data_IF_963282349638
#
_entry.id   IF_963282349638
#
_cell.length_a   1.000
_cell.length_b   1.000
_cell.length_c   1.000
_cell.angle_alpha   90.00
_cell.angle_beta   90.00
_cell.angle_gamma   90.00
#
_symmetry.space_group_name_H-M   'P 1'
#
loop_
_entity.id
_entity.type
_entity.pdbx_description
1 polymer ?
#
# COMPACT_ATOMS: atom_id res chain seq x y z
N UNK A 1 -18.04 20.35 9.93
CA UNK A 1 -17.10 19.67 9.82
C UNK A 1 -16.26 19.84 11.18
N UNK A 2 -16.71 18.19 11.84
CA UNK A 2 -15.70 18.51 13.57
C UNK A 2 -14.13 17.47 13.21
N UNK A 3 -13.55 18.47 13.59
CA UNK A 3 -11.95 17.77 14.22
C UNK A 3 -11.97 16.81 14.87
N UNK A 4 -12.01 15.87 14.33
CA UNK A 4 -11.35 14.90 15.97
C UNK A 4 -9.54 15.10 16.38
N UNK A 5 -9.64 15.34 17.76
CA UNK A 5 -8.25 15.31 17.65
C UNK A 5 -7.67 13.86 18.06
N UNK A 6 -6.53 13.96 17.13
CA UNK A 6 -5.33 12.84 17.23
C UNK A 6 -4.74 11.68 18.20
N UNK A 7 -5.23 12.44 19.37
CA UNK A 7 -4.70 12.33 20.78
C UNK A 7 -5.29 10.85 20.93
N UNK A 8 -7.02 10.32 20.38
CA UNK A 8 -7.42 9.83 20.92
C UNK A 8 -7.63 8.12 20.55
N UNK A 9 -6.30 7.97 19.77
CA UNK A 9 -5.72 6.96 18.77
C UNK A 9 -4.85 6.16 19.84
N UNK A 10 -5.34 5.46 20.79
CA UNK A 10 -5.04 4.89 22.23
C UNK A 10 -4.37 3.37 21.39
N UNK A 11 -3.47 3.06 20.07
CA UNK A 11 -3.57 1.43 20.33
C UNK A 11 -2.66 0.87 21.11
N UNK A 12 -2.51 0.33 22.06
CA UNK A 12 -1.87 0.22 22.94
C UNK A 12 -1.28 -1.85 22.03
N UNK A 13 -0.32 -1.20 21.75
CA UNK A 13 0.73 -2.34 21.24
C UNK A 13 1.29 -2.48 22.52
N UNK A 14 0.92 -3.67 23.44
CA UNK A 14 1.74 -4.32 24.46
C UNK A 14 2.43 -5.39 24.09
N UNK A 15 3.47 -5.12 23.67
CA UNK A 15 4.47 -6.08 24.37
C UNK A 15 5.01 -7.39 23.92
N UNK A 16 4.93 -7.86 22.99
CA UNK A 16 5.81 -9.13 22.17
C UNK A 16 6.12 -9.07 20.99
N UNK A 17 7.62 -8.90 20.42
CA UNK A 17 8.35 -10.13 21.01
C UNK A 17 9.88 -9.19 20.37
N UNK A 18 10.92 -9.76 21.84
CA UNK A 18 12.43 -9.17 21.43
C UNK A 18 13.27 -10.38 20.45
N UNK A 19 13.38 -9.93 19.76
CA UNK A 19 14.87 -10.62 19.63
C UNK A 19 15.98 -9.67 19.23
N UNK A 20 17.15 -9.49 19.46
CA UNK A 20 18.47 -8.74 19.03
C UNK A 20 19.08 -9.43 18.14
N UNK A 21 19.69 -8.06 16.85
CA UNK A 21 20.36 -8.77 16.08
C UNK A 21 21.64 -7.29 16.35
N UNK A 22 22.84 -7.85 17.18
CA UNK A 22 24.13 -7.57 17.31
C UNK A 22 24.81 -7.15 15.87
N UNK A 23 25.13 -5.95 16.02
CA UNK A 23 26.74 -5.64 15.24
C UNK A 23 27.09 -4.35 14.68
N UNK A 24 27.30 -3.12 15.06
CA UNK A 24 28.07 -2.26 15.07
C UNK A 24 28.96 -1.71 13.99
N UNK A 25 28.89 -0.15 13.53
CA UNK A 25 29.87 0.81 13.65
C UNK A 25 29.60 1.23 12.32
N UNK A 26 30.11 3.54 12.43
CA UNK A 26 30.22 4.11 13.56
C UNK A 26 30.44 5.27 12.76
N UNK A 27 29.76 6.85 13.15
CA UNK A 27 30.34 7.76 12.84
C UNK A 27 28.80 9.21 12.55
N UNK A 28 28.41 9.27 13.73
CA UNK A 28 28.98 10.63 14.55
C UNK A 28 27.82 11.67 14.18
N UNK A 29 27.14 12.04 14.63
CA UNK A 29 26.26 13.03 14.97
C UNK A 29 24.89 13.39 15.73
N UNK A 30 25.25 13.72 16.52
CA UNK A 30 23.83 14.22 17.92
C UNK A 30 22.90 14.27 17.99
N UNK A 31 21.89 13.69 18.18
CA UNK A 31 20.60 14.19 18.87
C UNK A 31 19.56 13.50 19.75
N UNK A 32 20.00 12.82 20.68
CA UNK A 32 18.64 12.33 21.41
C UNK A 32 16.86 11.60 20.41
N UNK A 33 17.29 10.29 20.80
CA UNK A 33 16.07 9.52 20.23
C UNK A 33 15.01 9.88 20.70
N UNK A 34 14.12 10.08 19.71
CA UNK A 34 12.70 9.83 19.24
C UNK A 34 12.32 8.83 18.74
N UNK A 35 12.60 7.63 19.18
CA UNK A 35 12.20 6.13 18.33
C UNK A 35 11.08 5.76 18.42
N UNK A 36 10.32 6.28 17.84
CA UNK A 36 9.21 5.99 17.52
C UNK A 36 9.09 5.57 16.15
N UNK A 37 9.64 4.42 16.35
CA UNK A 37 9.59 3.13 15.00
C UNK A 37 8.32 3.59 14.28
N UNK A 38 8.49 4.25 13.08
CA UNK A 38 6.89 4.74 12.43
C UNK A 38 6.77 3.63 11.93
N UNK A 39 5.56 3.09 12.32
CA UNK A 39 4.94 2.30 11.61
C UNK A 39 4.44 2.38 9.91
N UNK A 40 5.37 1.18 9.51
CA UNK A 40 5.01 1.76 7.68
C UNK A 40 3.54 1.54 7.49
N UNK A 41 2.99 2.78 6.90
CA UNK A 41 1.83 2.82 6.62
C UNK A 41 1.69 2.36 5.37
N UNK A 42 0.22 1.77 4.96
CA UNK A 42 0.23 0.91 3.97
C UNK A 42 0.43 2.33 2.27
N UNK A 43 0.91 1.63 1.43
CA UNK A 43 1.58 2.10 0.54
C UNK A 43 0.28 2.50 -0.80
N UNK A 44 -0.91 1.90 -0.08
CA UNK A 44 -2.40 2.10 -0.57
C UNK A 44 -2.63 3.73 -1.00
N UNK A 45 -3.01 3.71 -2.34
CA UNK A 45 -3.06 5.07 -3.22
C UNK A 45 -3.67 4.68 -4.47
N UNK A 46 -4.82 5.55 -4.67
CA UNK A 46 -5.71 6.20 -5.55
C UNK A 46 -5.20 7.42 -6.25
N UNK A 47 -4.56 7.06 -7.47
CA UNK A 47 -3.84 8.27 -8.76
C UNK A 47 -5.42 8.42 -9.67
N UNK A 48 -5.13 9.98 -9.65
CA UNK A 48 -5.62 10.25 -11.13
C UNK A 48 -5.10 9.93 -12.23
N UNK A 49 -5.74 9.09 -13.51
CA UNK A 49 -5.01 8.78 -14.93
C UNK A 49 -4.32 10.49 -15.32
N UNK A 50 -2.47 10.24 -15.04
CA UNK A 50 -1.81 10.85 -15.71
C UNK A 50 -1.81 11.26 -17.16
N UNK A 51 -1.67 10.08 -17.55
CA UNK A 51 -1.38 9.77 -19.27
C UNK A 51 -2.85 8.54 -19.57
N UNK A 52 -2.79 8.91 -20.50
CA UNK A 52 -4.04 7.99 -21.36
C UNK A 52 -3.30 6.35 -22.02
N UNK A 53 -1.86 6.59 -21.99
CA UNK A 53 -1.20 5.61 -21.84
C UNK A 53 -1.50 4.01 -21.03
N UNK A 54 -1.69 4.00 -20.10
CA UNK A 54 -2.07 3.18 -19.32
C UNK A 54 -3.64 2.15 -19.46
N UNK A 55 -4.37 3.33 -19.39
CA UNK A 55 -5.89 3.00 -19.88
C UNK A 55 -5.66 2.43 -21.17
N UNK A 56 -4.69 2.64 -22.39
CA UNK A 56 -5.17 2.22 -23.59
C UNK A 56 -3.94 0.86 -23.91
N UNK A 57 -2.85 0.34 -22.71
CA UNK A 57 -2.33 -0.83 -22.57
C UNK A 57 -3.32 -1.78 -21.60
N UNK A 58 -3.93 -1.38 -20.81
CA UNK A 58 -5.28 -2.07 -19.91
C UNK A 58 -5.99 -3.22 -21.14
N UNK A 59 -6.55 -2.64 -22.67
CA UNK A 59 -7.14 -2.64 -23.74
C UNK A 59 -8.92 -2.91 -22.84
N UNK A 60 -8.88 -2.09 -21.59
CA UNK A 60 -10.37 -2.05 -21.18
C UNK A 60 -10.70 -3.33 -20.12
N UNK A 61 -9.39 -4.22 -19.40
CA UNK A 61 -9.10 -5.19 -18.56
C UNK A 61 -8.56 -4.82 -17.54
N UNK A 62 -8.77 -5.59 -16.23
CA UNK A 62 -8.70 -5.67 -15.07
C UNK A 62 -7.05 -5.99 -15.29
N UNK A 63 -5.81 -5.46 -14.83
CA UNK A 63 -4.52 -5.90 -14.25
C UNK A 63 -4.67 -6.66 -12.98
N UNK A 64 -5.20 -6.91 -12.27
CA UNK A 64 -5.52 -7.62 -11.04
C UNK A 64 -4.72 -8.69 -11.38
N UNK A 65 -3.91 -9.50 -10.22
CA UNK A 65 -3.54 -11.12 -10.19
C UNK A 65 -3.92 -11.81 -8.77
N UNK A 66 -4.76 -12.56 -9.06
CA UNK A 66 -5.54 -13.24 -7.88
C UNK A 66 -4.38 -14.77 -7.85
N UNK A 67 -4.27 -15.17 -6.32
CA UNK A 67 -3.74 -15.91 -5.99
C UNK A 67 -4.74 -17.22 -5.33
N UNK A 68 -4.99 -18.57 -6.36
CA UNK A 68 -5.98 -19.63 -5.68
C UNK A 68 -5.23 -20.73 -5.91
N UNK A 69 -5.02 -21.79 -4.65
CA UNK A 69 -4.05 -22.68 -4.49
C UNK A 69 -2.72 -22.57 -5.02
N UNK A 70 -2.09 -21.36 -4.73
CA UNK A 70 -0.75 -21.34 -5.31
C UNK A 70 -0.99 -21.19 -7.11
N UNK A 71 -1.47 -20.97 -7.50
CA UNK A 71 -1.91 -20.72 -8.84
C UNK A 71 -1.98 -19.54 -8.73
N UNK A 72 -1.12 -18.62 -10.09
CA UNK A 72 -1.93 -17.18 -10.53
C UNK A 72 -2.49 -17.23 -11.48
N UNK A 73 -3.84 -16.35 -10.78
CA UNK A 73 -5.01 -16.61 -12.23
C UNK A 73 -4.93 -14.81 -12.86
N UNK A 74 -5.08 -14.02 -13.51
CA UNK A 74 -4.99 -13.05 -14.00
C UNK A 74 -6.86 -12.79 -14.09
N UNK A 75 -7.46 -11.73 -13.70
CA UNK A 75 -8.89 -11.39 -13.57
C UNK A 75 -9.31 -10.88 -14.96
N UNK A 76 -10.40 -11.41 -15.93
CA UNK A 76 -10.90 -11.32 -17.20
C UNK A 76 -11.90 -10.14 -17.20
N UNK A 77 -12.29 -9.29 -16.35
CA UNK A 77 -13.44 -8.80 -15.77
C UNK A 77 -12.88 -7.37 -16.65
N UNK A 78 -13.76 -6.50 -16.68
CA UNK A 78 -13.98 -5.63 -17.33
C UNK A 78 -13.48 -4.17 -16.50
N UNK A 79 -12.55 -3.20 -17.11
CA UNK A 79 -12.50 -2.04 -16.16
C UNK A 79 -13.95 -1.03 -16.71
N UNK A 80 -14.63 -0.08 -15.59
CA UNK A 80 -15.50 0.89 -15.76
C UNK A 80 -14.80 1.79 -15.64
N UNK A 81 -13.84 2.32 -14.54
CA UNK A 81 -13.29 3.68 -13.75
C UNK A 81 -11.52 3.40 -14.02
N UNK A 82 -11.15 4.23 -14.95
CA UNK A 82 -9.78 3.85 -15.16
C UNK A 82 -8.88 4.47 -14.19
N UNK A 83 -9.96 5.20 -12.63
CA UNK A 83 -8.69 5.57 -11.34
C UNK A 83 -7.32 4.37 -11.34
N UNK A 84 -6.30 4.73 -11.50
CA UNK A 84 -5.04 4.06 -11.15
C UNK A 84 -4.98 3.76 -9.59
N UNK A 85 -4.54 2.72 -9.27
CA UNK A 85 -4.42 2.15 -7.92
C UNK A 85 -3.76 1.74 -7.95
N UNK A 86 -2.23 1.92 -6.58
CA UNK A 86 -1.39 1.21 -6.21
C UNK A 86 -1.48 0.27 -4.60
N UNK A 87 -1.16 -0.61 -5.01
CA UNK A 87 -1.39 -1.74 -3.75
C UNK A 87 0.02 -1.41 -2.78
N UNK A 88 1.04 -1.39 -3.46
CA UNK A 88 2.41 -1.13 -2.82
C UNK A 88 3.57 -0.40 -3.46
N UNK A 89 4.65 0.65 -2.88
CA UNK A 89 5.49 0.92 -3.73
C UNK A 89 6.30 0.04 -4.78
N UNK A 90 6.73 -0.74 -4.44
CA UNK A 90 7.21 -1.84 -4.97
C UNK A 90 6.53 -2.05 -6.66
N UNK A 91 4.92 -2.47 -6.45
CA UNK A 91 4.06 -2.25 -7.55
C UNK A 91 3.73 -1.29 -8.44
N UNK A 92 3.81 -1.33 -10.09
CA UNK A 92 3.32 0.12 -10.42
C UNK A 92 1.77 0.16 -10.17
N UNK A 93 1.73 1.34 -10.72
CA UNK A 93 -0.07 1.60 -11.41
C UNK A 93 -0.90 0.69 -11.71
N UNK A 94 -1.79 0.07 -11.32
CA UNK A 94 -2.97 -0.80 -12.38
C UNK A 94 -4.30 -0.06 -12.02
N UNK A 95 -4.68 -0.49 -13.44
CA UNK A 95 -6.18 -0.33 -13.65
C UNK A 95 -7.36 -1.68 -13.02
N UNK A 96 -8.24 -1.40 -12.22
CA UNK A 96 -8.74 -2.62 -11.80
C UNK A 96 -10.41 -2.55 -11.65
N UNK A 97 -10.82 -3.86 -12.01
CA UNK A 97 -12.29 -3.54 -12.14
C UNK A 97 -12.65 -3.32 -10.63
N UNK A 98 -14.09 -3.16 -10.75
CA UNK A 98 -14.70 -2.53 -9.34
C UNK A 98 -14.65 -3.44 -8.20
N UNK A 99 -15.00 -4.58 -8.68
CA UNK A 99 -14.83 -5.38 -7.83
C UNK A 99 -13.14 -5.57 -7.17
N UNK A 100 -12.15 -5.60 -7.60
CA UNK A 100 -10.95 -5.69 -7.29
C UNK A 100 -10.06 -4.30 -6.61
N UNK A 101 -10.96 -2.74 -6.97
CA UNK A 101 -10.92 -1.42 -6.44
C UNK A 101 -11.62 -1.98 -4.71
N UNK A 102 -12.89 -2.31 -4.70
CA UNK A 102 -13.90 -2.41 -3.56
C UNK A 102 -12.68 -3.36 -2.53
N UNK A 103 -11.74 -4.31 -2.64
CA UNK A 103 -11.12 -5.10 -1.83
C UNK A 103 -9.86 -4.50 -1.43
N UNK A 104 -9.28 -3.10 -2.04
CA UNK A 104 -8.10 -2.70 -2.10
C UNK A 104 -7.84 -1.64 -1.20
N UNK A 105 -9.18 -1.20 -1.01
CA UNK A 105 -9.51 0.29 0.03
C UNK A 105 -10.04 -0.65 1.00
#
# INVERSE_FOLDING_TARGET
YLEVPLHSLDLRVKEALSSPSEGLSNGSGAMETDGLQEVPLCSCRMETPKSREITTLANNQCMATESVDKELSRCTNHVLKYELMRASNKVQLLVLCEDHRGRMV
#
